data_IF_773038714577
#
_entry.id   IF_773038714577
#
_cell.length_a   1.000
_cell.length_b   1.000
_cell.length_c   1.000
_cell.angle_alpha   90.00
_cell.angle_beta   90.00
_cell.angle_gamma   90.00
#
_symmetry.space_group_name_H-M   'P 1'
#
loop_
_entity.id
_entity.type
_entity.pdbx_description
1 polymer ?
#
# COMPACT_ATOMS: atom_id res chain seq x y z
N UNK A 1 -3.88 11.31 -20.87
CA UNK A 1 -4.95 10.63 -19.85
C UNK A 1 -3.99 10.70 -18.82
N UNK A 2 -3.94 11.52 -17.64
CA UNK A 2 -2.72 11.62 -16.75
C UNK A 2 -3.10 10.38 -15.66
N UNK A 3 -1.64 9.83 -15.38
CA UNK A 3 -1.33 8.55 -14.79
C UNK A 3 -2.04 8.92 -13.05
N UNK A 4 -2.73 7.97 -12.40
CA UNK A 4 -3.29 8.31 -10.90
C UNK A 4 -1.55 8.28 -10.49
N UNK A 5 -1.46 9.33 -9.32
CA UNK A 5 -0.27 9.50 -8.76
C UNK A 5 -0.40 9.42 -7.49
N UNK A 6 0.17 8.02 -7.16
CA UNK A 6 -0.58 7.37 -5.73
C UNK A 6 1.22 7.94 -4.55
N UNK A 7 0.62 8.31 -3.66
CA UNK A 7 1.06 8.59 -2.66
C UNK A 7 1.24 7.74 -1.36
N UNK A 8 0.32 7.17 -1.16
CA UNK A 8 0.29 5.84 -0.13
C UNK A 8 -0.44 4.81 -0.96
N UNK A 9 -0.35 3.38 0.14
CA UNK A 9 -0.84 2.23 -0.81
C UNK A 9 -2.52 2.70 -0.38
N UNK A 10 -3.15 2.92 -1.46
CA UNK A 10 -4.80 3.07 -1.41
C UNK A 10 -5.52 1.86 -0.69
N UNK A 11 -7.07 1.52 -0.39
CA UNK A 11 -7.65 1.13 0.24
C UNK A 11 -7.71 0.20 -1.15
N UNK A 12 -8.45 -1.37 -0.88
CA UNK A 12 -8.58 -2.63 -1.88
C UNK A 12 -9.66 -2.45 -2.88
N UNK A 13 -10.38 -0.78 -2.28
CA UNK A 13 -11.81 -0.59 -3.69
C UNK A 13 -11.38 0.46 -4.97
N UNK A 14 -9.94 1.05 -4.89
CA UNK A 14 -9.58 1.52 -5.64
C UNK A 14 -9.07 0.17 -7.02
N UNK A 15 -9.84 0.57 -7.83
CA UNK A 15 -9.59 -0.80 -8.85
C UNK A 15 -8.54 -0.17 -10.14
N UNK A 16 -8.31 0.93 -9.89
CA UNK A 16 -7.47 1.66 -10.79
C UNK A 16 -5.83 0.88 -10.63
N UNK A 17 -5.51 1.26 -8.55
CA UNK A 17 -4.50 0.20 -8.49
C UNK A 17 -4.20 -1.11 -7.55
N UNK A 18 -5.26 -1.43 -7.80
CA UNK A 18 -5.85 -2.81 -7.38
C UNK A 18 -6.55 -4.00 -8.48
N UNK A 19 -6.47 -5.27 -8.28
CA UNK A 19 -6.61 -6.03 -9.66
C UNK A 19 -7.11 -7.26 -8.92
N UNK A 20 -8.64 -7.67 -9.11
CA UNK A 20 -9.18 -8.72 -8.48
C UNK A 20 -8.37 -9.61 -9.06
N UNK A 21 -7.30 -10.63 -8.35
CA UNK A 21 -6.79 -11.56 -8.89
C UNK A 21 -7.93 -13.10 -8.92
N UNK A 22 -9.05 -12.99 -7.77
CA UNK A 22 -9.22 -14.45 -7.45
C UNK A 22 -10.44 -13.85 -6.78
N UNK A 23 -11.62 -14.28 -7.05
CA UNK A 23 -13.22 -14.53 -5.86
C UNK A 23 -14.01 -15.53 -5.63
N UNK A 24 -14.02 -16.18 -4.52
CA UNK A 24 -14.76 -17.19 -4.52
C UNK A 24 -15.67 -16.74 -3.43
N UNK A 25 -16.69 -15.36 -3.98
CA UNK A 25 -17.81 -15.41 -3.21
C UNK A 25 -17.79 -14.73 -1.59
N UNK A 26 -17.19 -15.63 -1.12
CA UNK A 26 -16.58 -15.39 0.17
C UNK A 26 -15.18 -14.33 0.38
N UNK A 27 -14.56 -14.50 -0.36
CA UNK A 27 -12.90 -13.90 -0.24
C UNK A 27 -12.96 -13.55 -1.19
N UNK A 28 -12.43 -11.99 -1.70
CA UNK A 28 -11.63 -11.58 -2.69
C UNK A 28 -10.08 -11.22 -2.51
N UNK A 29 -9.35 -11.76 -3.24
CA UNK A 29 -7.67 -11.06 -3.13
C UNK A 29 -7.72 -10.51 -4.57
N UNK A 30 -6.84 -9.77 -4.07
CA UNK A 30 -6.72 -8.29 -4.80
C UNK A 30 -5.10 -8.17 -4.93
N UNK A 31 -4.39 -8.10 -5.84
CA UNK A 31 -2.89 -7.97 -6.27
C UNK A 31 -2.93 -6.34 -7.02
N UNK A 32 -1.90 -5.59 -6.74
CA UNK A 32 -1.44 -4.55 -7.30
C UNK A 32 -1.39 -4.73 -8.83
N UNK A 33 -1.80 -3.73 -9.24
CA UNK A 33 -1.53 -3.70 -11.28
C UNK A 33 0.03 -3.44 -11.45
N UNK A 34 0.25 -2.31 -10.25
CA UNK A 34 1.96 -1.84 -10.57
C UNK A 34 2.90 -2.41 -9.30
N UNK A 35 3.36 -3.69 -9.74
CA UNK A 35 4.16 -4.02 -8.21
C UNK A 35 5.17 -2.96 -7.94
N UNK A 36 5.92 -2.38 -9.26
CA UNK A 36 7.22 -1.24 -8.58
C UNK A 36 6.86 0.08 -8.09
N UNK A 37 5.14 0.45 -8.46
CA UNK A 37 4.70 1.41 -7.74
C UNK A 37 4.31 0.83 -6.11
N UNK A 38 3.92 -0.22 -5.82
CA UNK A 38 3.70 -0.61 -4.65
C UNK A 38 4.32 -0.96 -3.84
N UNK A 39 5.91 -1.52 -4.35
CA UNK A 39 7.19 -1.40 -3.65
C UNK A 39 7.35 -0.50 -3.11
N UNK A 40 7.30 0.82 -4.00
CA UNK A 40 7.80 2.12 -3.70
C UNK A 40 6.79 2.74 -2.26
N UNK A 41 5.95 2.91 -2.70
CA UNK A 41 4.80 2.79 -1.20
C UNK A 41 5.14 2.10 -0.04
N UNK A 42 4.95 0.61 -0.33
CA UNK A 42 5.54 0.00 0.79
C UNK A 42 6.60 0.51 1.60
N UNK A 43 7.99 0.82 0.90
CA UNK A 43 8.87 1.34 1.49
C UNK A 43 8.61 2.79 1.99
N UNK A 44 8.25 3.74 1.64
CA UNK A 44 7.83 4.86 2.10
C UNK A 44 7.07 4.79 3.22
N UNK A 45 6.07 4.18 3.49
CA UNK A 45 4.97 3.76 4.50
C UNK A 45 5.86 3.31 5.89
N UNK A 46 6.89 2.40 5.33
CA UNK A 46 7.77 1.21 6.44
C UNK A 46 8.61 2.88 7.41
N UNK A 47 9.58 3.37 6.23
CA UNK A 47 10.08 4.62 6.61
C UNK A 47 9.45 5.37 7.84
N UNK A 48 8.21 5.99 7.08
CA UNK A 48 7.13 6.82 8.02
C UNK A 48 6.94 6.13 9.43
N UNK A 49 6.52 4.93 9.29
CA UNK A 49 6.32 3.97 10.75
C UNK A 49 7.30 3.69 11.42
N UNK A 50 8.47 3.61 10.85
CA UNK A 50 9.82 3.85 11.65
C UNK A 50 10.23 5.21 12.16
N UNK A 51 10.09 6.04 11.62
CA UNK A 51 10.39 7.37 11.98
C UNK A 51 9.57 8.00 12.99
N UNK A 52 8.19 7.28 13.02
CA UNK A 52 6.92 7.59 14.21
C UNK A 52 7.38 7.16 15.57
N UNK A 53 7.48 5.58 15.23
CA UNK A 53 8.13 4.56 16.31
C UNK A 53 9.56 4.53 17.17
N UNK A 54 10.70 5.57 16.07
CA UNK A 54 11.72 5.43 16.84
C UNK A 54 11.73 6.44 18.49
N UNK A 55 10.85 7.51 17.88
CA UNK A 55 11.01 8.15 18.98
C UNK A 55 9.88 7.53 20.17
N UNK A 56 9.48 6.68 20.80
CA UNK A 56 8.39 6.37 21.80
C UNK A 56 9.64 5.59 22.49
N UNK A 57 11.43 5.48 22.43
CA UNK A 57 12.35 4.79 23.44
C UNK A 57 13.57 5.09 23.96
N UNK A 58 12.75 6.42 24.34
CA UNK A 58 13.72 6.83 25.47
C UNK A 58 13.56 5.94 26.69
N UNK A 59 14.00 5.09 27.19
CA UNK A 59 14.35 4.22 28.72
C UNK A 59 14.59 5.61 29.34
N UNK A 60 13.32 5.54 30.52
CA UNK A 60 13.64 6.71 31.62
C UNK A 60 12.54 5.79 32.57
#
# INVERSE_FOLDING_TARGET
MSKPIYTSIPPTTDNVYWMLKFSDGKTSIYIPRDKVLDRQLKIKFQAEVASRTSVRRKKG
#
